data_IF_909673453129
#
_entry.id   IF_909673453129
#
_cell.length_a   1.000
_cell.length_b   1.000
_cell.length_c   1.000
_cell.angle_alpha   90.00
_cell.angle_beta   90.00
_cell.angle_gamma   90.00
#
_symmetry.space_group_name_H-M   'P 1'
#
loop_
_entity.id
_entity.type
_entity.pdbx_description
1 polymer ?
#
# COMPACT_ATOMS: atom_id res chain seq x y z
N UNK A 1 -18.81 2.67 14.70
CA UNK A 1 -18.75 1.82 14.78
C UNK A 1 -19.49 1.04 16.11
N UNK A 2 -20.05 -0.40 15.07
CA UNK A 2 -21.39 -0.83 15.55
C UNK A 2 -20.84 -2.49 16.63
N UNK A 3 -21.24 -2.94 17.27
CA UNK A 3 -21.01 -4.25 17.02
C UNK A 3 -22.03 -5.40 18.15
N UNK A 4 -21.92 -6.33 18.57
CA UNK A 4 -23.05 -7.07 20.01
C UNK A 4 -22.21 -7.02 20.81
N UNK A 5 -22.93 -6.92 21.97
CA UNK A 5 -22.03 -6.61 23.74
C UNK A 5 -22.51 -8.52 24.29
N UNK A 6 -21.40 -9.32 24.53
CA UNK A 6 -20.77 -10.85 24.34
C UNK A 6 -21.57 -10.86 25.93
N UNK A 7 -23.12 -10.68 26.45
CA UNK A 7 -23.43 -10.72 27.43
C UNK A 7 -24.89 -11.91 27.50
N UNK A 8 -24.73 -13.40 28.69
CA UNK A 8 -25.69 -13.62 28.54
C UNK A 8 -27.12 -13.19 28.99
N UNK A 9 -27.32 -12.20 29.42
CA UNK A 9 -28.55 -11.50 29.10
C UNK A 9 -28.58 -10.10 28.43
N UNK A 10 -29.46 -10.81 27.13
CA UNK A 10 -29.76 -9.85 26.48
C UNK A 10 -31.29 -8.80 26.94
N UNK A 11 -32.07 -7.63 26.46
CA UNK A 11 -33.37 -7.33 26.55
C UNK A 11 -34.73 -8.28 26.62
N UNK A 12 -34.78 -8.77 27.42
CA UNK A 12 -36.12 -9.92 27.27
C UNK A 12 -37.36 -9.09 26.75
N UNK A 13 -37.85 -8.75 25.59
CA UNK A 13 -39.56 -7.93 25.07
C UNK A 13 -40.26 -9.37 24.77
N UNK A 14 -41.51 -8.96 24.87
CA UNK A 14 -42.68 -9.69 24.41
C UNK A 14 -42.49 -10.70 23.32
N UNK A 15 -41.13 -10.36 22.73
CA UNK A 15 -40.61 -11.13 21.14
C UNK A 15 -39.62 -11.98 21.05
N UNK A 16 -38.92 -12.17 22.54
CA UNK A 16 -37.93 -13.24 22.60
C UNK A 16 -36.69 -11.99 23.35
N UNK A 17 -35.64 -12.82 23.53
CA UNK A 17 -34.31 -12.61 24.10
C UNK A 17 -33.60 -11.54 22.94
N UNK A 18 -33.04 -10.49 22.61
CA UNK A 18 -32.56 -9.37 21.84
C UNK A 18 -31.33 -9.17 22.28
N UNK A 19 -29.92 -8.96 21.50
CA UNK A 19 -28.68 -9.05 21.71
C UNK A 19 -28.60 -7.43 22.02
N UNK A 20 -27.89 -6.92 22.62
CA UNK A 20 -27.26 -5.59 23.23
C UNK A 20 -26.53 -5.16 22.18
N UNK A 21 -26.69 -4.28 20.89
CA UNK A 21 -25.88 -3.81 20.00
C UNK A 21 -25.30 -1.89 20.29
N UNK A 22 -24.00 -2.35 21.13
CA UNK A 22 -23.35 -0.92 21.37
C UNK A 22 -22.47 -0.31 20.03
N UNK A 23 -22.67 1.04 20.53
CA UNK A 23 -22.29 2.14 19.30
C UNK A 23 -20.78 3.05 19.81
N UNK A 24 -19.75 3.11 19.44
CA UNK A 24 -18.45 3.83 19.74
C UNK A 24 -18.26 4.70 18.70
N UNK A 25 -18.15 5.95 18.35
CA UNK A 25 -17.12 7.38 17.49
C UNK A 25 -15.68 7.03 17.33
N UNK A 26 -14.86 7.32 16.36
CA UNK A 26 -13.68 7.17 16.38
C UNK A 26 -13.13 7.88 16.02
N UNK A 27 -12.27 8.90 16.20
CA UNK A 27 -11.78 9.81 15.00
C UNK A 27 -9.98 9.67 15.47
N UNK A 28 -9.37 10.21 14.33
CA UNK A 28 -8.10 10.21 14.65
C UNK A 28 -7.91 11.69 15.45
N UNK A 29 -6.73 12.06 16.38
CA UNK A 29 -6.57 13.27 17.45
C UNK A 29 -6.01 13.94 16.62
N UNK A 30 -5.65 13.92 15.56
CA UNK A 30 -4.98 14.78 14.53
C UNK A 30 -6.05 15.44 13.39
N UNK A 31 -7.12 15.02 13.33
CA UNK A 31 -8.08 15.24 12.53
C UNK A 31 -8.81 16.90 12.59
N UNK A 32 -8.15 17.51 11.07
CA UNK A 32 -8.44 18.57 11.28
C UNK A 32 -9.83 19.02 10.91
N UNK A 33 -10.59 18.38 10.38
CA UNK A 33 -12.02 18.53 9.80
C UNK A 33 -12.92 18.56 10.99
N UNK A 34 -12.90 18.24 12.47
CA UNK A 34 -13.23 18.36 13.81
C UNK A 34 -14.90 17.54 13.44
N UNK A 35 -15.73 18.40 13.72
CA UNK A 35 -17.19 17.81 13.58
C UNK A 35 -18.16 17.86 12.27
N UNK A 36 -17.27 18.37 11.02
CA UNK A 36 -17.22 18.52 10.07
C UNK A 36 -17.18 17.12 9.02
N UNK A 37 -16.04 16.63 9.74
CA UNK A 37 -15.68 14.91 8.89
C UNK A 37 -16.46 14.28 8.73
N UNK A 38 -15.99 13.22 7.17
CA UNK A 38 -17.66 12.76 6.55
C UNK A 38 -17.35 11.30 7.19
N UNK A 39 -18.62 10.56 8.28
CA UNK A 39 -18.68 9.64 8.58
C UNK A 39 -18.70 8.42 8.11
N UNK A 40 -17.86 7.76 8.70
CA UNK A 40 -18.31 5.75 7.88
C UNK A 40 -18.75 5.14 9.13
N UNK A 41 -19.75 4.50 8.60
CA UNK A 41 -20.57 3.77 9.79
C UNK A 41 -20.33 2.19 9.25
N UNK A 42 -19.56 1.50 10.32
CA UNK A 42 -19.32 0.14 10.15
C UNK A 42 -20.37 -0.36 11.21
N UNK A 43 -21.27 -1.36 10.77
CA UNK A 43 -22.00 -2.27 11.82
C UNK A 43 -21.16 -3.70 11.37
N UNK A 44 -21.09 -4.02 12.86
CA UNK A 44 -20.24 -5.69 12.75
C UNK A 44 -20.84 -6.37 13.75
N UNK A 45 -22.46 -6.53 14.04
CA UNK A 45 -22.93 -6.48 15.06
C UNK A 45 -23.08 -7.88 14.78
N UNK A 46 -22.88 -8.43 13.80
CA UNK A 46 -23.71 -9.89 13.28
C UNK A 46 -22.32 -10.86 13.46
N UNK A 47 -21.03 -10.39 13.52
CA UNK A 47 -20.56 -11.11 13.95
C UNK A 47 -18.99 -10.84 14.69
N UNK A 48 -18.98 -9.70 15.37
CA UNK A 48 -18.31 -9.26 16.31
C UNK A 48 -18.83 -8.75 17.81
N UNK A 49 -18.37 -9.54 18.72
CA UNK A 49 -18.80 -9.91 20.15
C UNK A 49 -18.17 -8.96 20.74
N UNK A 50 -16.65 -8.88 20.23
CA UNK A 50 -15.42 -7.82 21.58
C UNK A 50 -15.34 -6.72 20.74
N UNK A 51 -15.89 -5.45 21.96
CA UNK A 51 -15.11 -4.14 21.62
C UNK A 51 -14.10 -3.72 21.09
N UNK A 52 -12.91 -4.35 21.69
CA UNK A 52 -11.99 -3.97 21.41
C UNK A 52 -11.42 -4.30 19.57
N UNK A 53 -11.90 -5.51 19.31
CA UNK A 53 -11.95 -5.51 17.74
C UNK A 53 -12.72 -4.94 17.09
N UNK A 54 -13.78 -4.47 17.95
CA UNK A 54 -14.55 -3.20 16.80
C UNK A 54 -13.72 -1.92 16.62
N UNK A 55 -13.27 -1.76 18.31
CA UNK A 55 -12.32 -0.66 17.91
C UNK A 55 -10.94 -0.60 17.07
N UNK A 56 -10.81 -1.29 17.21
CA UNK A 56 -9.27 -1.74 16.48
C UNK A 56 -9.75 -1.92 14.82
N UNK A 57 -10.64 -2.64 14.98
CA UNK A 57 -11.35 -2.68 13.13
C UNK A 57 -11.62 -0.64 12.65
N UNK A 58 -12.44 -0.53 13.87
CA UNK A 58 -12.35 1.10 12.98
C UNK A 58 -10.81 2.26 13.04
N UNK A 59 -9.68 2.17 13.88
CA UNK A 59 -8.86 2.12 13.90
C UNK A 59 -8.00 2.35 12.69
N UNK A 60 -8.33 0.65 12.20
CA UNK A 60 -7.69 0.01 10.89
C UNK A 60 -8.86 1.03 9.30
N UNK A 61 -9.68 1.37 9.78
CA UNK A 61 -10.36 2.21 8.61
C UNK A 61 -9.95 3.59 8.24
N UNK A 62 -9.77 4.24 9.64
CA UNK A 62 -9.00 5.88 9.59
C UNK A 62 -7.94 5.69 8.90
N UNK A 63 -6.94 5.09 9.53
CA UNK A 63 -5.64 5.06 9.19
C UNK A 63 -5.70 4.52 7.40
N UNK A 64 -6.24 3.56 6.99
CA UNK A 64 -6.46 3.20 5.59
C UNK A 64 -6.92 4.46 4.80
N UNK A 65 -7.79 5.09 5.29
CA UNK A 65 -8.72 6.33 4.69
C UNK A 65 -7.35 7.72 4.55
N UNK A 66 -6.51 7.42 5.78
CA UNK A 66 -5.50 8.79 5.73
C UNK A 66 -4.32 8.56 4.72
N UNK A 67 -3.83 7.27 5.21
CA UNK A 67 -2.81 6.98 4.59
C UNK A 67 -2.73 6.22 3.05
N UNK A 68 -4.00 5.71 2.55
CA UNK A 68 -4.06 5.24 1.62
C UNK A 68 -4.65 6.11 0.60
N UNK A 69 -3.85 7.10 -0.12
CA UNK A 69 -4.97 8.01 -1.01
C UNK A 69 -4.67 7.88 -2.87
N UNK A 70 -3.68 6.84 -2.94
CA UNK A 70 -4.28 6.68 -4.24
C UNK A 70 -3.44 5.08 -4.76
N UNK A 71 -4.19 5.05 -5.93
CA UNK A 71 -4.10 3.71 -6.44
C UNK A 71 -3.10 3.62 -7.90
N UNK A 72 -2.33 2.85 -8.35
CA UNK A 72 -2.37 2.80 -9.49
C UNK A 72 -2.04 1.46 -10.73
N UNK A 73 -2.59 1.72 -12.01
CA UNK A 73 -2.81 0.36 -12.98
C UNK A 73 -1.86 0.25 -14.09
N UNK A 74 -1.03 -0.61 -14.22
CA UNK A 74 0.01 -0.73 -15.02
C UNK A 74 0.31 -1.91 -15.92
N UNK A 75 0.94 -2.16 -16.47
CA UNK A 75 1.03 -3.13 -17.85
C UNK A 75 2.90 -3.78 -17.55
N UNK A 76 2.70 -4.78 -17.02
CA UNK A 76 4.22 -5.48 -17.51
C UNK A 76 4.31 -7.01 -17.86
N UNK A 77 5.45 -7.16 -18.52
CA UNK A 77 5.66 -8.59 -19.30
C UNK A 77 5.30 -9.46 -18.09
N UNK A 78 5.15 -10.90 -18.62
CA UNK A 78 5.81 -11.92 -17.53
C UNK A 78 6.92 -11.90 -17.15
N UNK A 79 6.99 -11.94 -15.76
CA UNK A 79 8.52 -11.48 -14.70
C UNK A 79 8.34 -12.97 -14.50
N UNK A 80 10.27 -13.32 -14.07
CA UNK A 80 10.39 -14.46 -13.09
C UNK A 80 9.72 -14.48 -11.79
N UNK A 81 9.28 -13.14 -11.46
CA UNK A 81 8.75 -13.07 -10.26
C UNK A 81 7.22 -13.60 -10.18
N UNK A 82 7.22 -14.31 -9.07
CA UNK A 82 5.68 -14.88 -8.51
C UNK A 82 5.41 -13.57 -8.04
N UNK A 83 4.01 -12.96 -8.35
CA UNK A 83 3.47 -12.13 -8.43
C UNK A 83 2.05 -12.20 -7.90
N UNK A 84 1.51 -12.35 -6.92
CA UNK A 84 0.13 -12.77 -6.36
C UNK A 84 -0.61 -11.60 -5.78
N UNK A 85 -1.66 -11.70 -5.34
CA UNK A 85 -2.71 -10.26 -4.81
C UNK A 85 -2.27 -10.71 -3.56
N UNK A 86 -2.26 -9.14 -3.30
CA UNK A 86 -1.84 -9.37 -1.50
C UNK A 86 0.32 -8.80 -1.41
N UNK A 87 0.67 -8.65 -2.52
CA UNK A 87 2.09 -9.04 -2.37
C UNK A 87 2.29 -7.41 -2.52
N UNK A 88 3.34 -7.24 -2.12
CA UNK A 88 4.32 -5.94 -1.51
C UNK A 88 5.17 -5.60 -3.15
N UNK A 89 4.93 -4.30 -3.54
CA UNK A 89 5.76 -4.00 -5.02
C UNK A 89 6.48 -2.94 -4.64
N UNK A 90 7.68 -2.27 -4.95
CA UNK A 90 7.95 -0.66 -5.03
C UNK A 90 8.40 -0.85 -6.43
N UNK A 91 7.33 0.32 -6.97
CA UNK A 91 7.25 1.02 -8.20
C UNK A 91 7.90 2.90 -7.91
N UNK A 92 8.47 3.05 -9.44
CA UNK A 92 9.03 4.51 -9.17
C UNK A 92 7.93 5.08 -10.22
N UNK A 93 7.24 5.88 -10.10
CA UNK A 93 6.06 6.49 -10.93
C UNK A 93 6.35 8.07 -11.06
N UNK A 94 6.43 8.19 -12.59
CA UNK A 94 6.99 8.86 -12.94
C UNK A 94 5.76 10.45 -13.30
N UNK A 95 5.18 10.75 -11.95
CA UNK A 95 4.28 11.98 -12.00
C UNK A 95 4.73 13.15 -11.71
N UNK A 96 6.18 13.34 -11.19
CA UNK A 96 6.26 14.75 -10.80
C UNK A 96 7.58 15.14 -11.73
N UNK A 97 8.36 14.32 -12.60
CA UNK A 97 9.80 15.02 -13.57
C UNK A 97 8.88 14.37 -15.34
N UNK A 98 8.92 14.75 -16.17
CA UNK A 98 7.95 14.30 -17.39
C UNK A 98 9.39 14.41 -18.30
N UNK A 99 10.24 14.55 -18.01
CA UNK A 99 11.88 14.52 -18.80
C UNK A 99 13.06 13.42 -18.54
N UNK A 100 12.41 12.15 -17.15
CA UNK A 100 13.61 11.81 -16.50
C UNK A 100 13.03 10.22 -16.78
N UNK A 101 13.74 9.38 -17.35
CA UNK A 101 13.62 7.59 -17.14
C UNK A 101 13.76 6.94 -16.01
N UNK A 102 12.93 6.77 -15.40
CA UNK A 102 12.78 6.12 -13.76
C UNK A 102 12.94 4.86 -13.52
N UNK A 103 12.68 4.07 -15.00
CA UNK A 103 12.21 2.46 -14.43
C UNK A 103 12.97 2.19 -16.03
N UNK A 104 13.64 1.26 -16.04
CA UNK A 104 14.06 0.15 -17.11
C UNK A 104 14.80 -0.93 -16.47
N UNK A 105 15.27 -1.94 -17.76
CA UNK A 105 15.51 -3.12 -17.64
C UNK A 105 17.13 -3.22 -18.84
N UNK A 106 17.77 -4.51 -17.54
CA UNK A 106 19.31 -4.36 -18.12
C UNK A 106 18.94 -6.02 -18.59
N UNK A 107 19.75 -6.06 -20.32
CA UNK A 107 19.61 -7.62 -20.82
C UNK A 107 20.53 -8.35 -20.13
N UNK A 108 20.77 -9.29 -20.71
CA UNK A 108 21.39 -10.53 -20.37
C UNK A 108 23.09 -10.01 -21.26
N UNK A 109 23.44 -9.41 -22.02
CA UNK A 109 24.25 -8.70 -22.85
C UNK A 109 24.63 -7.45 -21.90
N UNK A 110 24.08 -7.03 -21.17
CA UNK A 110 23.89 -5.51 -20.24
C UNK A 110 23.58 -4.45 -20.97
N UNK A 111 22.63 -4.48 -22.21
CA UNK A 111 21.95 -3.53 -23.05
C UNK A 111 20.96 -3.32 -22.22
N UNK A 112 20.91 -1.44 -21.63
CA UNK A 112 20.40 -0.97 -20.65
C UNK A 112 19.64 -0.58 -21.89
N UNK A 113 17.73 -0.34 -21.25
CA UNK A 113 16.65 -0.06 -22.09
C UNK A 113 15.25 0.66 -21.11
N UNK A 114 15.27 2.01 -21.20
CA UNK A 114 14.59 2.80 -21.01
C UNK A 114 13.70 3.04 -21.42
N UNK A 115 12.44 3.94 -20.99
CA UNK A 115 11.36 4.64 -21.81
C UNK A 115 11.88 5.54 -22.73
N UNK A 116 12.90 6.65 -21.45
CA UNK A 116 14.21 7.47 -22.32
C UNK A 116 14.98 6.96 -22.49
N UNK A 117 16.05 7.43 -23.63
CA UNK A 117 17.44 6.66 -23.36
C UNK A 117 18.20 7.34 -22.30
N UNK A 118 19.30 6.32 -21.56
CA UNK A 118 19.61 7.29 -20.71
C UNK A 118 21.24 7.67 -21.10
N UNK A 119 21.35 8.72 -20.76
CA UNK A 119 22.63 8.94 -21.34
C UNK A 119 23.83 8.12 -20.43
N UNK A 120 25.08 8.11 -20.86
CA UNK A 120 25.86 7.86 -20.28
C UNK A 120 26.38 8.34 -18.77
N UNK A 121 26.72 7.64 -18.53
CA UNK A 121 26.57 8.44 -16.53
C UNK A 121 27.06 6.72 -15.30
N UNK A 122 26.67 7.53 -14.24
CA UNK A 122 26.32 6.85 -12.86
C UNK A 122 25.37 7.01 -12.48
N UNK A 123 24.40 6.08 -12.04
CA UNK A 123 23.01 6.40 -11.43
C UNK A 123 22.66 5.42 -10.41
N UNK A 124 22.13 6.68 -9.52
CA UNK A 124 21.93 5.51 -8.27
C UNK A 124 20.69 5.10 -8.96
N UNK A 125 20.44 3.42 -8.13
CA UNK A 125 19.26 2.68 -8.55
C UNK A 125 18.76 1.78 -7.67
N UNK A 126 17.40 1.93 -7.45
CA UNK A 126 16.97 0.45 -6.64
C UNK A 126 16.85 -0.85 -7.80
N UNK A 127 17.50 -1.62 -7.21
CA UNK A 127 18.00 -3.05 -8.82
C UNK A 127 17.00 -4.00 -8.05
N UNK A 128 16.44 -4.71 -8.80
CA UNK A 128 15.85 -6.29 -8.88
C UNK A 128 17.04 -7.54 -9.84
N UNK A 129 17.48 -8.22 -9.66
CA UNK A 129 18.42 -9.16 -10.26
C UNK A 129 17.66 -10.30 -10.69
N UNK A 130 16.26 -10.71 -9.84
CA UNK A 130 15.53 -11.36 -10.14
C UNK A 130 15.47 -12.17 -8.55
N UNK A 131 16.31 -11.99 -7.76
CA UNK A 131 16.44 -12.54 -6.28
C UNK A 131 16.51 -12.04 -5.35
N UNK A 132 17.74 -10.35 -5.18
CA UNK A 132 17.84 -9.50 -4.67
C UNK A 132 17.10 -7.67 -5.04
N UNK A 133 16.23 -7.10 -3.93
CA UNK A 133 16.02 -5.55 -4.00
C UNK A 133 17.50 -4.99 -3.42
N UNK A 134 17.40 -4.61 -4.17
CA UNK A 134 18.66 -3.21 -3.42
C UNK A 134 19.62 -2.14 -4.04
N UNK A 135 19.61 -1.21 -3.31
CA UNK A 135 20.39 0.03 -3.68
C UNK A 135 21.72 0.35 -4.27
N UNK A 136 21.89 0.29 -5.49
CA UNK A 136 23.45 0.57 -5.86
C UNK A 136 23.60 1.29 -7.28
N UNK A 137 24.93 1.16 -7.72
CA UNK A 137 24.84 2.35 -8.22
C UNK A 137 24.97 1.72 -9.87
N UNK A 138 24.22 1.92 -10.68
CA UNK A 138 24.48 1.64 -12.32
C UNK A 138 24.71 2.75 -12.74
N UNK A 139 26.41 2.14 -13.66
CA UNK A 139 26.97 2.61 -14.43
C UNK A 139 27.26 2.12 -15.83
N UNK A 140 26.58 3.59 -16.39
CA UNK A 140 26.45 2.99 -18.20
C UNK A 140 27.38 3.45 -18.90
N UNK A 141 27.80 2.81 -20.00
CA UNK A 141 28.56 3.68 -20.64
C UNK A 141 28.84 2.89 -22.52
N UNK A 142 28.39 4.01 -22.91
CA UNK A 142 27.86 3.21 -24.10
C UNK A 142 26.17 2.75 -24.54
N UNK A 143 25.65 2.97 -23.92
CA UNK A 143 23.85 2.03 -23.46
C UNK A 143 24.02 0.69 -23.15
N UNK A 144 25.37 0.80 -22.25
CA UNK A 144 25.47 -0.79 -21.66
C UNK A 144 26.16 -0.54 -20.07
N UNK A 145 25.46 -1.66 -19.32
CA UNK A 145 26.28 -1.99 -18.39
C UNK A 145 27.29 -2.92 -18.31
N UNK A 146 28.29 -3.17 -17.72
CA UNK A 146 29.71 -3.77 -17.55
C UNK A 146 29.37 -4.99 -16.21
N UNK A 147 28.71 -4.47 -15.26
CA UNK A 147 28.42 -5.65 -13.91
C UNK A 147 27.26 -5.88 -13.70
N UNK A 148 26.26 -5.12 -14.18
CA UNK A 148 25.19 -5.57 -14.16
C UNK A 148 24.23 -6.12 -15.39
N UNK A 149 23.77 -7.43 -14.90
CA UNK A 149 22.86 -8.06 -15.90
C UNK A 149 21.47 -8.78 -15.25
N UNK A 150 20.74 -8.92 -16.38
CA UNK A 150 19.36 -10.15 -16.37
C UNK A 150 18.90 -9.01 -14.82
N UNK A 151 18.37 -7.82 -15.05
CA UNK A 151 18.01 -7.45 -13.95
C UNK A 151 17.22 -5.84 -14.30
N UNK A 152 15.60 -5.43 -13.91
CA UNK A 152 15.08 -4.39 -13.66
C UNK A 152 15.62 -3.07 -12.97
N UNK A 153 15.38 -2.50 -13.06
CA UNK A 153 15.91 -1.24 -12.02
C UNK A 153 14.51 -0.22 -12.17
N UNK A 154 14.98 1.13 -11.14
CA UNK A 154 14.29 2.05 -10.69
C UNK A 154 15.17 3.14 -10.78
N UNK A 155 15.14 4.09 -11.00
CA UNK A 155 16.45 5.37 -10.69
C UNK A 155 16.04 5.85 -9.79
N UNK A 156 16.61 6.41 -8.91
CA UNK A 156 16.35 7.02 -7.70
C UNK A 156 17.10 8.47 -7.41
N UNK A 157 16.33 9.49 -7.51
CA UNK A 157 17.29 10.97 -7.38
C UNK A 157 16.47 11.14 -5.79
N UNK A 158 16.79 12.52 -5.61
CA UNK A 158 16.61 13.15 -4.01
C UNK A 158 15.19 13.53 -3.83
N UNK A 159 14.77 13.52 -5.36
CA UNK A 159 13.32 13.70 -5.44
C UNK A 159 12.04 13.05 -5.04
N UNK A 160 13.14 11.52 -6.17
CA UNK A 160 11.98 10.63 -6.71
C UNK A 160 12.07 9.50 -5.89
N UNK A 161 11.70 8.85 -4.81
CA UNK A 161 11.53 7.74 -4.18
C UNK A 161 10.74 6.58 -4.55
N UNK A 162 11.05 5.55 -4.54
CA UNK A 162 10.53 4.10 -5.63
C UNK A 162 8.97 3.97 -4.04
N UNK A 163 8.01 4.02 -4.50
CA UNK A 163 6.94 3.60 -3.68
C UNK A 163 6.75 2.69 -3.25
N UNK A 164 6.10 2.19 -2.23
CA UNK A 164 5.57 0.79 -1.78
C UNK A 164 4.21 0.66 -2.19
N UNK A 165 3.54 -0.13 -3.16
CA UNK A 165 2.39 -0.70 -3.43
C UNK A 165 2.41 -1.73 -2.95
N UNK A 166 0.40 -1.92 -2.71
CA UNK A 166 0.04 -3.49 -2.68
C UNK A 166 -0.90 -3.72 -3.37
N UNK A 167 -0.68 -5.23 -3.88
CA UNK A 167 -1.23 -5.86 -5.35
C UNK A 167 -2.80 -6.19 -4.97
N UNK A 168 -3.56 -5.47 -5.54
CA UNK A 168 -5.38 -5.57 -5.70
C UNK A 168 -5.25 -6.78 -6.21
N UNK A 169 -5.24 -6.48 -7.97
CA UNK A 169 -6.04 -7.74 -8.92
C UNK A 169 -4.36 -7.61 -9.85
N UNK A 170 -4.50 -8.79 -10.25
CA UNK A 170 -3.73 -9.30 -11.49
C UNK A 170 -4.62 -10.04 -12.56
N UNK A 171 -4.58 -9.24 -13.65
CA UNK A 171 -5.21 -9.75 -14.98
C UNK A 171 -3.92 -10.49 -15.88
N UNK A 172 -4.21 -10.70 -17.16
CA UNK A 172 -3.60 -11.12 -17.83
C UNK A 172 -4.36 -10.35 -19.53
N UNK A 173 -3.60 -9.83 -20.49
CA UNK A 173 -4.28 -9.50 -21.69
C UNK A 173 -4.08 -10.33 -23.04
N UNK A 174 -4.41 -10.29 -23.72
CA UNK A 174 -4.87 -11.10 -24.78
C UNK A 174 -3.18 -11.14 -26.00
N UNK A 175 -2.76 -10.52 -25.55
CA UNK A 175 -1.06 -10.53 -25.56
C UNK A 175 -0.24 -11.09 -24.22
N UNK A 176 -0.62 -11.70 -23.72
CA UNK A 176 0.14 -12.13 -22.13
C UNK A 176 0.57 -11.09 -21.75
N UNK A 177 0.60 -10.19 -21.57
CA UNK A 177 0.94 -8.73 -20.65
C UNK A 177 -0.09 -9.02 -19.39
N UNK A 178 0.73 -8.80 -18.22
CA UNK A 178 0.28 -8.51 -16.88
C UNK A 178 -0.50 -7.53 -16.48
N UNK A 179 -1.28 -7.52 -16.72
CA UNK A 179 -2.22 -6.14 -16.15
C UNK A 179 -2.38 -5.83 -14.67
N UNK A 180 -1.81 -5.22 -13.29
CA UNK A 180 -1.52 -5.25 -12.03
C UNK A 180 -2.09 -3.58 -12.35
N UNK A 181 -2.95 -4.33 -10.83
CA UNK A 181 -3.77 -2.67 -10.18
C UNK A 181 -2.95 -3.01 -8.47
N UNK A 182 -2.93 -2.20 -8.07
CA UNK A 182 -2.12 -1.95 -6.47
C UNK A 182 -2.35 -0.93 -6.25
N UNK A 183 -2.63 -0.50 -4.84
CA UNK A 183 -3.19 0.97 -3.96
C UNK A 183 -1.56 1.10 -3.53
N UNK A 184 -0.85 2.76 -2.81
CA UNK A 184 -0.24 2.86 -2.00
C UNK A 184 -0.13 2.02 -0.73
N UNK A 185 1.01 1.57 -0.34
CA UNK A 185 0.92 0.86 0.50
C UNK A 185 1.72 2.02 1.76
N UNK A 186 1.30 2.49 2.74
CA UNK A 186 2.51 3.76 3.41
C UNK A 186 3.01 2.36 4.35
N UNK A 187 4.54 3.08 4.43
CA UNK A 187 5.61 1.77 5.29
C UNK A 187 6.44 3.14 5.93
N UNK A 188 6.73 2.62 7.24
CA UNK A 188 7.77 3.66 8.02
C UNK A 188 9.26 3.39 7.41
N UNK A 189 10.05 4.36 8.15
CA UNK A 189 11.48 4.20 7.80
C UNK A 189 12.03 2.97 8.12
N UNK A 190 11.06 1.99 8.75
CA UNK A 190 11.74 0.47 9.13
C UNK A 190 11.11 -0.40 8.09
N UNK A 191 10.08 -0.18 7.32
CA UNK A 191 9.32 -0.64 6.49
C UNK A 191 8.66 -1.45 6.89
N UNK A 192 7.96 -0.87 8.01
CA UNK A 192 6.56 -1.66 8.80
C UNK A 192 5.60 -0.73 7.95
N UNK A 193 4.18 -1.36 7.82
CA UNK A 193 3.38 -0.55 7.27
C UNK A 193 2.19 0.22 8.40
N UNK A 194 2.77 1.62 8.20
CA UNK A 194 1.70 2.54 8.77
C UNK A 194 0.36 2.49 9.06
N UNK A 195 -0.53 1.78 8.52
CA UNK A 195 -1.88 1.21 9.09
C UNK A 195 -2.30 0.72 10.63
N UNK A 196 -1.17 0.17 10.86
CA UNK A 196 -0.81 -0.67 12.06
C UNK A 196 0.01 -0.30 12.94
N UNK A 197 1.70 0.17 12.79
CA UNK A 197 2.14 0.85 13.35
C UNK A 197 1.90 2.20 13.95
N UNK A 198 0.76 2.64 13.75
CA UNK A 198 0.38 3.93 14.36
C UNK A 198 -0.78 3.63 15.47
N UNK A 199 -1.14 2.68 15.40
CA UNK A 199 -2.28 2.16 16.66
C UNK A 199 -2.12 2.22 17.90
N UNK A 200 -0.96 3.22 18.27
CA UNK A 200 -1.55 4.10 19.80
C UNK A 200 -2.43 4.63 19.78
N UNK A 201 -2.86 4.36 21.63
CA UNK A 201 -4.03 4.96 21.96
C UNK A 201 -3.96 6.52 21.61
N UNK A 202 -3.03 7.19 21.91
CA UNK A 202 -2.81 8.59 21.81
C UNK A 202 -3.00 9.34 20.38
N UNK A 203 -3.24 8.52 19.82
CA UNK A 203 -3.43 8.84 18.04
C UNK A 203 -4.97 8.99 17.88
N UNK A 204 -5.65 8.55 18.32
CA UNK A 204 -7.42 8.41 18.46
C UNK A 204 -7.91 8.69 19.85
N UNK A 205 -9.26 9.12 19.15
CA UNK A 205 -9.92 10.14 20.25
C UNK A 205 -11.55 8.82 19.91
N UNK A 206 -11.59 8.56 21.29
CA UNK A 206 -12.89 7.48 21.57
C UNK A 206 -14.07 8.49 21.60
N UNK A 207 -15.01 8.91 21.21
CA UNK A 207 -15.96 9.51 21.70
C UNK A 207 -17.61 8.53 21.97
N UNK A 208 -18.38 8.71 22.88
CA UNK A 208 -19.34 8.12 23.37
C UNK A 208 -19.72 6.86 22.94
N UNK A 209 -19.30 5.94 23.97
CA UNK A 209 -19.80 4.71 24.70
C UNK A 209 -21.20 4.89 24.86
N UNK A 210 -22.24 4.84 24.46
CA UNK A 210 -23.75 4.66 24.22
C UNK A 210 -24.45 3.54 24.80
#
# INVERSE_FOLDING_TARGET
VRWREERTQGVISDRGLFPIVREIGIRRADARDGDDAPILQIDMSDFCTNQRHAIDRAKYECQLRRYVTHSVGFKTVPTQAILSVGSIIKLGIETVNYNQPQNGAISSTGEVTSWEPLADGDYEVLLWDGVTLGETTLAIRKGRSRTIKNAVFCLQTSSVKAETYRIQSIGFDEDGNVDIEAIYWPTDDAGFSRLVSDFGDENFVLEGAI
#
